data_IF_846327912191
#
_entry.id   IF_846327912191
#
_cell.length_a   1.000
_cell.length_b   1.000
_cell.length_c   1.000
_cell.angle_alpha   90.00
_cell.angle_beta   90.00
_cell.angle_gamma   90.00
#
_symmetry.space_group_name_H-M   'P 1'
#
loop_
_entity.id
_entity.type
_entity.pdbx_description
1 polymer ?
#
# COMPACT_ATOMS: atom_id res chain seq x y z
N UNK A 1 63.06 -31.85 8.41
CA UNK A 1 63.90 -32.98 8.33
C UNK A 1 63.02 -33.98 7.86
N UNK A 2 62.78 -35.02 6.58
CA UNK A 2 62.96 -36.50 6.80
C UNK A 2 61.30 -37.31 7.19
N UNK A 3 60.43 -37.33 6.46
CA UNK A 3 60.34 -38.88 5.65
C UNK A 3 60.15 -39.82 6.79
N UNK A 4 59.25 -40.91 6.74
CA UNK A 4 59.39 -42.03 6.28
C UNK A 4 58.64 -43.14 7.87
N UNK A 5 57.91 -44.23 7.92
CA UNK A 5 57.39 -44.83 6.90
C UNK A 5 55.99 -45.82 6.83
N UNK A 6 54.99 -45.89 5.96
CA UNK A 6 54.88 -47.42 5.53
C UNK A 6 53.22 -48.08 6.14
N UNK A 7 52.64 -49.12 5.28
CA UNK A 7 51.97 -49.59 5.58
C UNK A 7 51.54 -50.99 5.65
N UNK A 8 50.69 -51.91 5.93
CA UNK A 8 50.85 -53.50 5.72
C UNK A 8 48.91 -53.11 6.32
N UNK A 9 48.12 -53.85 5.45
CA UNK A 9 47.53 -54.86 4.59
C UNK A 9 45.92 -54.96 5.08
N UNK A 10 45.19 -55.90 4.18
CA UNK A 10 44.17 -56.45 4.33
C UNK A 10 42.64 -56.36 3.20
N UNK A 11 43.50 -57.24 2.34
CA UNK A 11 42.33 -57.66 1.20
C UNK A 11 41.83 -58.72 1.58
N UNK A 12 39.91 -58.99 1.22
CA UNK A 12 39.24 -60.25 0.85
C UNK A 12 37.90 -59.58 0.84
N UNK A 13 37.22 -60.28 0.09
CA UNK A 13 37.18 -61.33 -1.23
C UNK A 13 36.07 -60.97 -1.94
N UNK A 14 35.58 -61.75 -3.42
CA UNK A 14 34.54 -61.34 -3.80
C UNK A 14 33.79 -62.29 -4.02
N UNK A 15 32.41 -62.72 -3.39
CA UNK A 15 31.23 -63.93 -3.89
C UNK A 15 30.60 -63.56 -4.84
N UNK A 16 30.60 -64.06 -6.07
CA UNK A 16 29.39 -64.56 -6.81
C UNK A 16 28.47 -64.99 -6.66
N UNK A 17 26.87 -64.55 -6.73
CA UNK A 17 26.05 -65.59 -6.52
C UNK A 17 25.35 -65.13 -7.56
N UNK A 18 24.42 -66.23 -8.33
CA UNK A 18 23.74 -66.17 -9.58
C UNK A 18 22.92 -65.89 -9.79
N UNK A 19 22.61 -65.39 -11.16
CA UNK A 19 20.75 -65.24 -11.61
C UNK A 19 20.40 -66.30 -12.05
N UNK A 20 19.27 -66.27 -11.55
CA UNK A 20 18.00 -66.90 -11.88
C UNK A 20 16.52 -66.36 -12.09
N UNK A 21 15.99 -65.83 -13.44
CA UNK A 21 15.05 -64.90 -13.53
C UNK A 21 13.45 -65.92 -13.48
N UNK A 22 12.62 -65.64 -13.07
CA UNK A 22 11.15 -65.87 -13.15
C UNK A 22 9.89 -64.78 -12.72
N UNK A 23 9.52 -63.65 -13.60
CA UNK A 23 8.73 -63.07 -13.36
C UNK A 23 7.92 -62.73 -12.66
N UNK A 24 6.94 -61.83 -12.34
CA UNK A 24 5.98 -61.68 -12.22
C UNK A 24 5.39 -60.63 -11.35
N UNK A 25 4.45 -59.70 -12.60
CA UNK A 25 3.24 -58.51 -12.10
C UNK A 25 3.81 -56.90 -12.15
N UNK A 26 3.98 -56.41 -13.59
CA UNK A 26 4.28 -54.92 -12.91
C UNK A 26 2.88 -54.45 -13.24
N UNK A 27 2.43 -53.85 -11.95
CA UNK A 27 0.99 -52.93 -11.84
C UNK A 27 1.30 -52.01 -13.23
N UNK A 28 0.36 -52.10 -13.44
CA UNK A 28 -0.46 -50.92 -15.16
C UNK A 28 -0.82 -49.60 -13.88
N UNK A 29 -0.71 -48.98 -13.76
CA UNK A 29 -0.99 -47.82 -13.52
C UNK A 29 -1.70 -47.46 -15.05
N UNK A 30 -3.15 -47.27 -14.70
CA UNK A 30 -3.92 -47.12 -16.04
C UNK A 30 -4.12 -45.15 -16.02
N UNK A 31 -4.43 -44.33 -16.70
CA UNK A 31 -4.38 -43.00 -16.86
C UNK A 31 -5.71 -42.22 -17.07
N UNK A 32 -5.91 -42.28 -15.84
CA UNK A 32 -7.13 -41.37 -15.19
C UNK A 32 -7.57 -40.41 -16.95
N UNK A 33 -9.02 -40.61 -17.18
CA UNK A 33 -9.02 -40.27 -18.22
C UNK A 33 -9.41 -38.11 -18.35
N UNK A 34 -9.19 -37.31 -18.81
CA UNK A 34 -9.26 -36.08 -18.46
C UNK A 34 -10.46 -35.68 -19.03
N UNK A 35 -11.39 -34.92 -18.26
CA UNK A 35 -12.83 -35.16 -18.44
C UNK A 35 -12.61 -33.35 -18.97
N UNK A 36 -12.38 -33.01 -20.35
CA UNK A 36 -12.81 -31.96 -21.05
C UNK A 36 -14.19 -31.53 -20.89
N UNK A 37 -14.22 -30.76 -19.84
CA UNK A 37 -15.16 -29.73 -20.03
C UNK A 37 -15.66 -28.94 -21.17
N UNK A 38 -16.18 -29.27 -22.24
CA UNK A 38 -16.65 -28.05 -23.22
C UNK A 38 -17.12 -27.10 -22.66
N UNK A 39 -16.90 -26.18 -22.52
CA UNK A 39 -17.83 -24.98 -22.50
C UNK A 39 -18.87 -24.51 -23.82
N UNK A 40 -19.91 -24.29 -23.76
CA UNK A 40 -20.36 -23.83 -24.96
C UNK A 40 -20.73 -22.39 -24.60
N UNK A 41 -20.48 -21.68 -25.62
CA UNK A 41 -20.53 -20.58 -26.03
C UNK A 41 -21.64 -19.74 -25.78
N UNK A 42 -22.27 -19.57 -24.87
CA UNK A 42 -23.60 -18.44 -24.72
C UNK A 42 -23.10 -17.02 -25.82
N UNK A 43 -23.39 -16.99 -26.30
CA UNK A 43 -23.36 -15.45 -27.18
C UNK A 43 -24.11 -14.54 -26.00
N UNK A 44 -22.98 -13.53 -25.73
CA UNK A 44 -23.51 -12.73 -24.58
C UNK A 44 -23.93 -11.24 -25.67
N UNK A 45 -24.82 -10.44 -25.61
CA UNK A 45 -25.01 -9.74 -26.12
C UNK A 45 -24.53 -8.55 -25.31
N UNK A 46 -24.21 -7.33 -26.24
CA UNK A 46 -22.63 -6.37 -25.19
C UNK A 46 -23.74 -5.62 -23.70
N UNK A 47 -22.73 -5.81 -23.15
CA UNK A 47 -22.51 -5.09 -21.68
C UNK A 47 -21.47 -4.43 -21.59
N UNK A 48 -22.03 -3.18 -21.81
CA UNK A 48 -20.73 -2.14 -21.51
C UNK A 48 -19.67 -2.34 -20.35
N UNK A 49 -18.27 -2.38 -20.61
CA UNK A 49 -17.60 -2.53 -19.69
C UNK A 49 -17.00 -1.40 -18.59
N UNK A 50 -17.98 -1.66 -17.85
CA UNK A 50 -18.08 -1.31 -16.09
C UNK A 50 -16.57 -2.11 -15.22
N UNK A 51 -15.80 -1.71 -15.70
CA UNK A 51 -14.55 -2.48 -14.70
C UNK A 51 -13.09 -1.67 -14.53
N UNK A 52 -12.61 -1.58 -13.67
CA UNK A 52 -11.25 -0.62 -13.68
C UNK A 52 -10.18 -1.85 -14.36
N UNK A 53 -10.94 -2.61 -15.66
CA UNK A 53 -9.65 -3.20 -16.21
C UNK A 53 -8.97 -2.49 -17.19
N UNK A 54 -9.50 -1.45 -17.96
CA UNK A 54 -8.95 -0.42 -18.24
C UNK A 54 -7.64 0.28 -17.48
N UNK A 55 -7.80 0.71 -16.72
CA UNK A 55 -7.01 1.37 -15.36
C UNK A 55 -5.42 0.32 -15.39
N UNK A 56 -6.15 -0.74 -15.22
CA UNK A 56 -5.23 -2.11 -14.47
C UNK A 56 -4.36 -2.40 -16.05
N UNK A 57 -4.68 -2.58 -17.36
CA UNK A 57 -4.12 -2.58 -18.67
C UNK A 57 -3.26 -1.73 -18.72
N UNK A 58 -3.10 -0.60 -18.85
CA UNK A 58 -2.65 0.62 -18.92
C UNK A 58 -1.32 0.55 -18.34
N UNK A 59 -1.76 0.68 -16.72
CA UNK A 59 -1.05 0.43 -15.74
C UNK A 59 0.09 -0.67 -15.86
N UNK A 60 -0.41 -1.96 -16.33
CA UNK A 60 0.56 -3.04 -16.50
C UNK A 60 1.47 -2.58 -17.64
N UNK A 61 0.96 -2.19 -18.36
CA UNK A 61 2.03 -1.28 -19.74
C UNK A 61 3.06 -0.48 -19.97
N UNK A 62 2.28 0.68 -18.62
CA UNK A 62 3.41 1.58 -18.19
C UNK A 62 4.23 0.85 -17.16
N UNK A 63 3.78 -0.20 -16.48
CA UNK A 63 5.18 -0.47 -14.97
C UNK A 63 6.23 -0.59 -15.66
N UNK A 64 6.76 -1.59 -17.11
CA UNK A 64 8.11 -1.67 -17.47
C UNK A 64 8.79 -0.43 -17.93
N UNK A 65 7.96 0.95 -17.94
CA UNK A 65 8.80 1.54 -18.30
C UNK A 65 8.92 3.10 -17.38
N UNK A 66 8.46 2.70 -15.87
CA UNK A 66 8.43 3.65 -14.79
C UNK A 66 10.09 3.17 -14.24
N UNK A 67 11.31 3.87 -14.35
CA UNK A 67 12.19 3.77 -13.23
C UNK A 67 12.23 3.43 -12.09
N UNK A 68 12.26 2.75 -11.42
CA UNK A 68 11.45 2.01 -10.11
C UNK A 68 10.70 1.44 -9.69
N UNK A 69 10.68 1.16 -8.22
CA UNK A 69 9.28 0.51 -7.56
C UNK A 69 8.10 1.46 -7.34
N UNK A 70 6.61 0.84 -8.19
CA UNK A 70 5.63 1.79 -7.72
C UNK A 70 4.97 0.92 -7.19
N UNK A 71 3.43 1.40 -6.14
CA UNK A 71 2.72 0.94 -5.97
C UNK A 71 1.15 2.21 -6.05
N UNK A 72 0.58 1.30 -6.05
CA UNK A 72 -1.12 2.62 -6.46
C UNK A 72 -1.88 1.69 -5.73
N UNK A 73 -3.04 1.76 -4.72
CA UNK A 73 -3.89 1.44 -4.21
C UNK A 73 -5.35 2.61 -4.14
N UNK A 74 -6.50 1.96 -4.90
CA UNK A 74 -8.09 2.70 -5.19
C UNK A 74 -8.79 1.84 -4.38
N UNK A 75 -9.73 2.72 -3.54
CA UNK A 75 -11.16 2.23 -2.90
C UNK A 75 -12.39 3.03 -3.45
N UNK A 76 -13.36 2.98 -3.04
CA UNK A 76 -14.42 4.15 -3.24
C UNK A 76 -14.41 4.13 -1.96
N UNK A 77 -14.70 5.48 -1.47
CA UNK A 77 -15.16 6.08 -0.39
C UNK A 77 -16.25 5.48 0.14
N UNK A 78 -16.85 4.79 1.42
CA UNK A 78 -17.41 4.01 1.84
C UNK A 78 -17.55 2.76 1.47
N UNK A 79 -16.44 2.09 0.13
CA UNK A 79 -16.64 0.65 0.24
C UNK A 79 -15.52 0.21 1.13
N UNK A 80 -15.65 -1.39 0.51
CA UNK A 80 -14.47 -2.24 0.95
C UNK A 80 -13.58 -3.37 0.00
N UNK A 81 -13.86 -2.45 -1.16
CA UNK A 81 -13.39 -3.29 -2.29
C UNK A 81 -11.71 -2.54 -2.94
N UNK A 82 -10.69 -3.07 -2.43
CA UNK A 82 -9.52 -2.20 -2.67
C UNK A 82 -8.97 -2.91 -4.40
N UNK A 83 -8.30 -2.03 -5.21
CA UNK A 83 -7.47 -2.71 -6.37
C UNK A 83 -6.13 -2.08 -6.02
N UNK A 84 -4.95 -2.84 -6.24
CA UNK A 84 -3.81 -2.18 -5.76
C UNK A 84 -2.66 -2.95 -7.42
N UNK A 85 -2.03 -2.02 -7.89
CA UNK A 85 -1.05 -2.10 -8.88
C UNK A 85 0.12 -1.52 -8.56
N UNK A 86 1.07 -2.67 -9.12
CA UNK A 86 2.61 -2.44 -8.96
C UNK A 86 3.06 -3.08 -8.14
N UNK A 87 4.51 -3.22 -8.10
CA UNK A 87 5.23 -4.03 -7.26
C UNK A 87 5.92 -3.42 -5.71
N UNK A 88 5.42 -2.33 -5.45
CA UNK A 88 5.56 -1.43 -4.28
C UNK A 88 4.60 -1.89 -3.44
N UNK A 89 4.36 -2.11 -1.86
CA UNK A 89 3.20 -2.35 -1.32
C UNK A 89 2.99 -1.85 0.22
N UNK A 90 4.44 -1.73 0.80
CA UNK A 90 4.65 -1.30 1.89
C UNK A 90 6.35 -0.85 2.85
N UNK A 91 6.16 -0.07 3.49
CA UNK A 91 6.97 1.02 3.98
C UNK A 91 6.80 2.30 4.91
N UNK A 92 7.02 2.51 5.79
CA UNK A 92 7.05 3.49 6.64
C UNK A 92 6.15 4.76 6.15
N UNK A 93 5.32 5.29 6.98
CA UNK A 93 4.15 6.50 6.82
C UNK A 93 4.76 7.89 6.24
N UNK A 94 6.53 7.85 6.84
CA UNK A 94 6.62 9.58 6.89
C UNK A 94 5.57 10.30 7.62
N UNK A 95 5.18 11.55 6.96
CA UNK A 95 4.37 12.80 7.09
C UNK A 95 3.25 12.21 6.77
N UNK A 96 2.40 11.23 6.09
CA UNK A 96 1.12 10.64 5.86
C UNK A 96 0.59 10.46 6.93
N UNK A 97 1.57 9.69 8.38
CA UNK A 97 0.50 10.04 9.64
C UNK A 97 0.56 11.09 10.43
N UNK A 98 0.34 12.34 9.58
CA UNK A 98 0.59 13.57 10.51
C UNK A 98 -1.07 13.66 10.36
N UNK A 99 -2.32 12.99 8.87
CA UNK A 99 -3.62 12.80 9.13
C UNK A 99 -4.33 12.47 9.97
N UNK A 100 -3.76 11.00 10.67
CA UNK A 100 -4.54 10.40 12.12
C UNK A 100 -3.76 11.24 13.18
N UNK A 101 -3.03 11.85 13.26
CA UNK A 101 -2.35 12.87 14.32
C UNK A 101 -3.04 14.14 14.30
N UNK A 102 -3.62 14.47 13.16
CA UNK A 102 -4.29 15.48 13.37
C UNK A 102 -5.61 15.49 13.94
N UNK A 103 -6.48 14.30 13.19
CA UNK A 103 -7.38 14.31 13.56
C UNK A 103 -7.73 13.89 15.21
N UNK A 104 -6.96 13.11 15.71
CA UNK A 104 -6.94 12.98 17.12
C UNK A 104 -6.76 13.79 18.07
N UNK A 105 -5.84 15.21 17.25
CA UNK A 105 -5.58 16.57 18.20
C UNK A 105 -6.82 17.41 18.15
N UNK A 106 -7.45 17.35 17.14
CA UNK A 106 -8.91 18.53 16.79
C UNK A 106 -9.73 17.57 17.75
N UNK A 107 -10.01 16.26 17.73
CA UNK A 107 -10.83 15.60 18.87
C UNK A 107 -10.50 16.58 20.04
N UNK A 108 -9.54 16.49 20.72
CA UNK A 108 -9.23 16.59 21.98
C UNK A 108 -9.29 17.86 22.10
N UNK A 109 -8.52 18.84 21.37
CA UNK A 109 -8.73 20.60 21.34
C UNK A 109 -9.15 21.25 20.01
N UNK A 110 -10.16 20.82 19.90
CA UNK A 110 -10.08 22.02 18.32
C UNK A 110 -9.89 22.79 17.89
N UNK A 111 -9.87 24.22 18.84
CA UNK A 111 -9.19 25.61 18.92
C UNK A 111 -7.92 25.41 19.16
N UNK A 112 -7.75 24.86 20.27
CA UNK A 112 -6.09 24.86 20.69
C UNK A 112 -5.17 24.03 19.27
N UNK A 113 -5.63 23.29 18.61
CA UNK A 113 -4.82 22.75 17.92
C UNK A 113 -4.96 22.79 16.16
N UNK A 114 -5.91 23.99 16.15
CA UNK A 114 -6.27 24.43 14.68
C UNK A 114 -4.66 24.67 13.93
N UNK A 115 -4.13 25.37 15.03
CA UNK A 115 -3.00 26.15 14.18
C UNK A 115 -2.08 25.04 13.89
N UNK A 116 -1.77 24.50 14.73
CA UNK A 116 -0.20 23.28 14.67
C UNK A 116 -0.77 22.26 13.01
N UNK A 117 -2.60 21.85 13.39
CA UNK A 117 -2.97 21.15 11.94
C UNK A 117 -2.84 21.66 10.83
N UNK A 118 -2.92 23.14 10.41
CA UNK A 118 -2.88 23.66 9.72
C UNK A 118 -1.28 23.83 9.19
N UNK A 119 -0.28 23.59 9.89
CA UNK A 119 0.69 23.50 9.37
C UNK A 119 1.66 22.43 9.30
N UNK A 120 1.00 21.45 10.20
CA UNK A 120 1.33 19.85 10.13
C UNK A 120 0.61 19.57 8.89
N UNK A 121 -0.24 19.98 8.45
CA UNK A 121 -1.21 19.17 7.26
C UNK A 121 -0.69 19.83 6.01
N UNK A 122 -1.14 21.43 5.79
CA UNK A 122 -0.51 21.94 4.49
C UNK A 122 1.04 22.64 4.25
N UNK A 123 1.72 22.09 5.24
CA UNK A 123 3.30 22.60 4.59
C UNK A 123 4.01 21.57 4.96
N UNK A 124 3.47 20.41 5.56
CA UNK A 124 4.02 19.31 6.69
C UNK A 124 5.12 19.59 7.43
N UNK A 125 4.85 20.57 8.50
CA UNK A 125 5.79 20.49 9.24
C UNK A 125 5.92 19.86 10.40
N UNK A 126 6.87 19.77 10.95
CA UNK A 126 7.54 18.68 11.72
C UNK A 126 7.15 18.80 13.01
N UNK A 127 7.77 20.07 13.68
CA UNK A 127 7.60 21.17 15.34
C UNK A 127 5.82 21.05 15.38
N UNK A 128 5.14 21.38 14.68
CA UNK A 128 3.41 21.43 14.95
C UNK A 128 3.07 20.26 14.82
N UNK A 129 3.88 18.75 14.10
CA UNK A 129 3.71 17.92 14.14
C UNK A 129 3.62 17.19 15.75
N UNK A 130 4.69 17.58 16.13
CA UNK A 130 5.15 17.32 17.24
C UNK A 130 4.65 18.02 18.43
N UNK A 131 4.00 19.13 18.47
CA UNK A 131 3.16 19.99 19.17
C UNK A 131 1.66 19.11 19.12
N UNK A 132 1.10 18.61 18.49
CA UNK A 132 -0.10 18.05 18.04
C UNK A 132 0.20 16.49 18.80
N UNK A 133 1.26 16.12 19.09
CA UNK A 133 1.28 15.09 19.23
C UNK A 133 1.62 15.45 21.41
N UNK A 134 2.27 15.83 21.92
CA UNK A 134 2.42 16.33 23.13
C UNK A 134 1.26 16.87 23.52
N UNK A 135 0.14 17.68 22.38
CA UNK A 135 -1.00 18.22 23.16
C UNK A 135 -1.94 16.90 23.02
N UNK A 136 -1.47 15.03 23.35
CA UNK A 136 -2.13 14.44 23.46
C UNK A 136 -2.16 13.64 24.54
N UNK A 137 -0.81 13.79 25.25
CA UNK A 137 -0.53 13.39 26.64
C UNK A 137 1.06 12.79 26.61
N UNK A 138 1.43 12.03 27.50
CA UNK A 138 2.60 11.15 27.32
C UNK A 138 2.83 10.55 25.80
N UNK A 139 3.70 10.15 25.26
CA UNK A 139 3.89 9.12 24.45
C UNK A 139 2.90 7.62 24.12
N UNK A 140 2.54 7.33 25.60
CA UNK A 140 1.55 5.86 25.21
C UNK A 140 0.23 6.16 25.41
N UNK A 141 -0.31 7.46 25.75
CA UNK A 141 -1.70 8.55 25.65
C UNK A 141 -1.59 8.69 24.31
N UNK A 142 -0.85 10.18 23.56
CA UNK A 142 -0.68 10.34 22.31
C UNK A 142 -1.03 9.10 21.23
N UNK A 143 0.17 7.61 21.57
CA UNK A 143 -0.20 6.76 20.59
C UNK A 143 -1.31 6.25 20.75
N UNK A 144 -1.46 5.80 21.45
CA UNK A 144 -3.66 5.31 21.76
C UNK A 144 -4.11 6.14 21.25
N UNK A 145 -4.77 7.60 21.08
CA UNK A 145 -5.28 8.49 20.35
C UNK A 145 -4.80 7.92 18.99
N UNK A 146 -3.85 8.32 18.37
CA UNK A 146 -3.84 8.53 17.09
C UNK A 146 -4.14 6.45 16.32
N UNK A 147 -3.82 5.92 17.17
CA UNK A 147 -4.30 4.37 17.28
C UNK A 147 -5.71 4.69 17.31
N UNK A 148 -6.51 4.84 17.58
CA UNK A 148 -7.97 5.02 17.70
C UNK A 148 -8.74 5.75 16.87
N UNK A 149 -8.01 6.81 16.13
CA UNK A 149 -8.24 6.97 14.63
C UNK A 149 -7.67 6.32 13.29
N UNK A 150 -6.74 5.46 13.81
CA UNK A 150 -6.67 4.35 12.41
C UNK A 150 -7.54 2.88 12.67
N UNK A 151 -7.94 2.70 13.62
CA UNK A 151 -8.58 1.36 14.34
C UNK A 151 -10.06 2.18 13.80
N UNK A 152 -10.60 3.19 13.80
CA UNK A 152 -12.05 3.48 13.56
C UNK A 152 -12.08 3.50 12.23
N UNK A 153 -10.95 3.91 11.16
CA UNK A 153 -11.04 3.81 9.92
C UNK A 153 -11.02 2.30 9.17
N UNK A 154 -10.42 1.43 9.75
CA UNK A 154 -10.07 0.23 9.86
C UNK A 154 -11.31 -0.86 10.16
N UNK A 155 -11.89 -0.56 11.53
CA UNK A 155 -12.92 -1.40 11.74
C UNK A 155 -14.11 -1.48 11.18
N UNK A 156 -14.37 -0.34 10.03
CA UNK A 156 -15.94 0.22 9.41
C UNK A 156 -15.90 -1.31 8.28
N UNK A 157 -14.53 -2.02 8.21
CA UNK A 157 -14.50 -2.49 6.59
C UNK A 157 -15.35 -4.28 6.93
N UNK A 158 -15.28 -5.15 7.80
CA UNK A 158 -15.44 -6.21 7.79
C UNK A 158 -15.69 -7.06 8.97
N UNK A 159 -15.83 -7.07 9.71
CA UNK A 159 -15.92 -8.20 11.59
C UNK A 159 -14.68 -9.39 11.06
N UNK A 160 -13.67 -9.33 10.13
CA UNK A 160 -12.70 -10.01 9.83
C UNK A 160 -11.30 -9.67 10.34
N UNK A 161 -10.49 -10.10 11.17
CA UNK A 161 -9.09 -9.61 11.52
C UNK A 161 -8.63 -9.45 10.62
N UNK A 162 -7.79 -8.48 9.82
CA UNK A 162 -6.80 -8.23 9.11
C UNK A 162 -5.97 -7.64 9.99
N UNK A 163 -4.17 -7.66 9.15
CA UNK A 163 -3.46 -6.87 9.75
C UNK A 163 -4.10 -5.14 9.82
N UNK A 164 -3.59 -4.72 10.92
CA UNK A 164 -3.86 -3.60 11.58
C UNK A 164 -2.26 -2.76 11.15
N UNK A 165 -2.78 -1.76 10.87
CA UNK A 165 -1.32 -0.83 10.91
C UNK A 165 -1.65 -0.47 12.50
N UNK A 166 -0.22 -0.64 13.17
CA UNK A 166 -0.11 -0.56 14.69
C UNK A 166 1.01 0.75 14.72
N UNK A 167 0.67 1.78 15.25
CA UNK A 167 1.39 3.03 15.28
C UNK A 167 2.76 2.53 16.26
N UNK A 168 3.57 3.24 15.51
CA UNK A 168 5.29 3.18 16.35
C UNK A 168 5.34 4.37 17.50
N UNK A 169 5.16 4.19 18.42
CA UNK A 169 4.84 5.31 20.06
C UNK A 169 6.13 6.60 19.83
N UNK A 170 7.37 4.84 19.47
CA UNK A 170 8.62 6.01 19.59
C UNK A 170 9.03 6.70 18.60
N UNK A 171 8.59 6.82 17.40
CA UNK A 171 8.33 7.77 16.18
C UNK A 171 7.27 7.76 15.27
N UNK A 172 6.35 8.34 15.65
CA UNK A 172 4.82 8.40 14.66
C UNK A 172 5.23 8.07 13.32
N UNK A 173 6.11 8.53 12.67
CA UNK A 173 6.96 8.76 11.22
C UNK A 173 7.34 7.30 10.55
N UNK A 174 8.10 6.45 11.60
CA UNK A 174 8.98 5.07 11.35
C UNK A 174 7.17 4.23 11.21
N UNK A 175 6.18 4.44 11.58
CA UNK A 175 5.07 3.77 11.41
C UNK A 175 4.68 2.81 9.96
N UNK A 176 5.22 1.31 10.01
CA UNK A 176 4.78 1.20 9.14
C UNK A 176 3.33 0.85 8.69
N UNK A 177 2.92 1.60 7.17
CA UNK A 177 1.78 1.83 6.64
C UNK A 177 1.14 1.00 5.08
N UNK A 178 0.78 -0.46 5.15
CA UNK A 178 0.79 -0.95 3.86
C UNK A 178 0.12 0.21 2.94
N UNK A 179 0.15 0.14 1.75
CA UNK A 179 -0.81 0.92 0.25
C UNK A 179 -2.24 0.23 0.91
N UNK A 180 -2.64 -0.59 1.16
CA UNK A 180 -3.67 -1.04 1.07
C UNK A 180 -4.39 -1.01 2.42
N UNK A 181 -3.94 -0.46 3.73
CA UNK A 181 -4.46 0.00 5.05
C UNK A 181 -4.44 1.58 4.82
N UNK A 182 -3.70 1.91 3.98
CA UNK A 182 -3.16 3.33 3.74
C UNK A 182 -4.59 3.93 3.01
N UNK A 183 -5.12 3.18 1.78
CA UNK A 183 -6.40 3.77 0.85
C UNK A 183 -7.66 3.15 1.79
N UNK A 184 -7.67 2.17 2.52
CA UNK A 184 -8.75 1.76 3.54
C UNK A 184 -8.77 2.70 4.77
N UNK A 185 -8.18 3.57 5.30
CA UNK A 185 -7.99 4.37 6.35
C UNK A 185 -9.00 6.20 5.50
N UNK A 186 -8.06 6.48 3.99
CA UNK A 186 -8.65 7.03 3.02
C UNK A 186 -10.02 7.42 2.71
N UNK A 187 -10.28 5.87 2.55
CA UNK A 187 -12.04 5.97 2.03
C UNK A 187 -12.94 5.64 3.33
N UNK A 188 -12.68 6.08 4.62
CA UNK A 188 -13.32 6.15 5.57
C UNK A 188 -13.00 7.48 6.10
N UNK A 189 -12.00 8.21 6.43
CA UNK A 189 -11.20 9.44 6.32
C UNK A 189 -12.70 10.46 6.81
N UNK A 190 -13.22 10.59 5.50
CA UNK A 190 -14.82 11.20 5.25
C UNK A 190 -15.69 11.27 6.10
N UNK A 191 -15.73 10.00 6.49
CA UNK A 191 -16.83 9.00 7.27
C UNK A 191 -16.32 9.33 8.71
N UNK A 192 -15.66 9.50 9.22
CA UNK A 192 -15.11 9.77 10.54
C UNK A 192 -15.52 10.90 11.20
N UNK A 193 -16.24 10.75 12.47
CA UNK A 193 -16.14 11.87 13.41
C UNK A 193 -15.56 12.90 13.32
N UNK A 194 -15.80 14.26 13.11
CA UNK A 194 -14.98 15.41 13.55
C UNK A 194 -13.64 15.45 12.58
N UNK A 195 -13.55 14.89 11.28
CA UNK A 195 -12.41 14.79 10.38
C UNK A 195 -13.00 15.48 9.48
N UNK A 196 -13.75 16.93 9.07
CA UNK A 196 -14.12 17.77 8.23
C UNK A 196 -12.53 18.66 7.96
N UNK A 197 -12.44 19.01 9.29
CA UNK A 197 -10.85 20.12 9.09
C UNK A 197 -10.28 19.70 8.48
N UNK A 198 -9.25 18.29 9.01
CA UNK A 198 -8.81 17.72 8.78
C UNK A 198 -8.45 17.57 6.84
N UNK A 199 -9.79 17.16 6.49
CA UNK A 199 -10.36 16.71 4.71
C UNK A 199 -10.08 17.97 3.97
N UNK A 200 -10.57 19.53 5.05
CA UNK A 200 -10.25 20.58 4.43
C UNK A 200 -9.04 21.35 4.14
N UNK A 201 -7.99 20.93 5.24
CA UNK A 201 -6.76 21.16 5.10
C UNK A 201 -6.14 20.60 4.55
N UNK A 202 -6.28 19.15 3.92
CA UNK A 202 -5.93 18.21 3.19
C UNK A 202 -6.15 19.18 1.54
N UNK A 203 -7.12 19.63 1.40
CA UNK A 203 -7.22 20.69 -0.01
C UNK A 203 -6.09 22.11 -0.20
N UNK A 204 -5.47 21.99 0.62
CA UNK A 204 -4.65 23.34 0.88
C UNK A 204 -3.39 23.12 0.91
N UNK A 205 -2.74 22.24 0.83
CA UNK A 205 -1.57 21.89 0.75
C UNK A 205 -0.52 22.91 -0.37
N UNK A 206 0.21 23.38 -0.38
CA UNK A 206 1.48 24.44 -0.93
C UNK A 206 1.39 23.69 -2.18
N UNK A 207 2.25 24.74 -2.96
CA UNK A 207 2.48 24.14 -4.57
C UNK A 207 3.51 23.32 -4.49
N UNK A 208 4.80 23.71 -3.44
CA UNK A 208 6.07 23.06 -3.62
C UNK A 208 5.81 21.26 -2.86
N UNK A 209 4.27 20.95 -2.32
CA UNK A 209 4.09 19.74 -1.90
C UNK A 209 3.71 19.11 -3.35
N UNK A 210 3.17 19.65 -4.72
CA UNK A 210 1.67 19.46 -5.42
C UNK A 210 1.74 18.66 -6.22
N UNK A 211 2.85 17.78 -6.09
CA UNK A 211 3.28 16.36 -7.02
C UNK A 211 2.28 15.36 -6.85
N UNK A 212 2.05 14.17 -8.03
CA UNK A 212 1.30 13.26 -7.66
C UNK A 212 -0.24 13.55 -7.79
N UNK A 213 -0.51 13.11 -6.49
CA UNK A 213 -2.10 13.52 -6.48
C UNK A 213 -2.49 15.16 -6.49
N UNK A 214 -1.52 15.98 -6.24
CA UNK A 214 -1.52 17.30 -6.30
C UNK A 214 -1.63 18.16 -7.83
N UNK A 215 -1.28 16.82 -8.89
CA UNK A 215 -1.70 17.90 -10.00
C UNK A 215 -3.21 16.86 -10.85
N UNK A 216 -3.76 16.06 -9.82
CA UNK A 216 -5.35 15.72 -10.38
C UNK A 216 -6.50 17.52 -9.93
N UNK A 217 -7.20 17.70 -10.43
CA UNK A 217 -7.84 18.58 -10.03
C UNK A 217 -8.78 18.07 -9.29
N UNK A 218 -9.16 18.98 -8.22
CA UNK A 218 -10.04 18.81 -6.63
C UNK A 218 -9.61 17.64 -6.05
N UNK A 219 -8.33 16.83 -5.99
CA UNK A 219 -8.16 16.12 -5.10
C UNK A 219 -7.64 17.02 -4.00
N UNK A 220 -7.80 15.86 -2.77
CA UNK A 220 -7.12 16.43 -1.53
C UNK A 220 -6.05 14.91 -0.96
N UNK A 221 -5.16 15.41 -0.58
CA UNK A 221 -4.41 14.70 -0.35
C UNK A 221 -2.95 15.18 1.33
N UNK A 222 -2.47 13.95 1.10
CA UNK A 222 -0.93 14.07 2.06
C UNK A 222 -0.39 13.47 1.94
N UNK A 223 1.33 14.02 1.65
CA UNK A 223 2.91 13.08 1.07
C UNK A 223 3.77 13.13 2.50
N UNK A 224 4.07 12.22 2.32
CA UNK A 224 5.40 12.16 2.75
C UNK A 224 6.84 11.23 2.07
N UNK A 225 7.84 11.76 2.58
CA UNK A 225 8.65 11.56 1.99
C UNK A 225 9.75 11.13 2.98
N UNK A 226 11.14 10.16 2.71
CA UNK A 226 12.59 10.17 3.14
C UNK A 226 13.26 9.06 2.97
N UNK A 227 14.36 9.48 3.26
CA UNK A 227 15.76 8.32 2.29
C UNK A 227 15.52 7.15 3.44
N UNK A 228 15.45 5.86 3.18
CA UNK A 228 16.29 5.01 4.05
C UNK A 228 17.66 4.96 4.81
N UNK A 229 17.55 4.45 5.32
CA UNK A 229 18.57 4.99 6.84
C UNK A 229 20.25 4.20 6.05
N UNK A 230 20.03 3.21 5.40
CA UNK A 230 21.26 1.97 5.54
C UNK A 230 21.32 2.46 4.23
N UNK A 231 20.42 2.47 2.84
CA UNK A 231 20.64 2.11 1.54
C UNK A 231 20.60 4.09 1.11
N UNK A 232 19.71 4.90 1.82
CA UNK A 232 19.76 5.90 1.21
C UNK A 232 18.59 6.32 0.02
N UNK A 233 17.81 5.43 -0.67
CA UNK A 233 17.00 5.30 -1.57
C UNK A 233 15.39 5.96 -0.96
N UNK A 234 15.06 7.29 -1.56
CA UNK A 234 13.83 7.79 -0.74
C UNK A 234 12.85 7.21 -1.20
N UNK A 235 11.73 6.69 -0.29
CA UNK A 235 10.64 6.47 -0.39
C UNK A 235 9.60 7.94 -0.16
N UNK A 236 8.75 7.89 -1.60
CA UNK A 236 7.68 9.34 -1.29
C UNK A 236 6.74 8.48 -1.70
N UNK A 237 5.52 8.94 -1.11
CA UNK A 237 3.88 8.25 -0.83
C UNK A 237 3.29 9.15 -0.72
N UNK A 238 2.06 9.19 -1.29
CA UNK A 238 0.77 9.78 -0.91
C UNK A 238 -0.25 9.10 -0.49
N UNK A 239 -1.17 9.38 0.13
CA UNK A 239 -2.60 9.02 -0.13
C UNK A 239 -3.32 10.38 -0.40
N UNK A 240 -4.71 10.33 -0.15
CA UNK A 240 -5.89 11.32 -0.31
C UNK A 240 -6.66 10.98 -0.92
N UNK A 241 -8.37 11.88 -1.26
CA UNK A 241 -9.76 11.53 -1.71
C UNK A 241 -9.14 12.10 -3.15
N UNK A 242 -9.90 11.58 -4.30
CA UNK A 242 -10.13 11.93 -5.60
C UNK A 242 -11.46 11.96 -5.99
N UNK A 243 -11.53 13.01 -6.87
CA UNK A 243 -12.98 12.89 -7.41
C UNK A 243 -13.07 11.85 -8.97
N UNK A 244 -14.63 11.23 -8.50
CA UNK A 244 -14.55 10.54 -9.79
C UNK A 244 -16.02 10.43 -10.22
N UNK A 245 -16.29 9.48 -10.83
CA UNK A 245 -17.88 9.31 -11.07
C UNK A 245 -18.88 8.66 -10.19
N UNK A 246 -20.10 9.43 -9.85
CA UNK A 246 -20.63 9.30 -8.31
C UNK A 246 -20.16 9.26 -7.60
N UNK A 247 -19.20 10.25 -7.05
CA UNK A 247 -18.58 10.17 -5.58
C UNK A 247 -16.90 10.58 -5.59
N UNK A 248 -16.14 9.78 -4.29
CA UNK A 248 -14.91 10.09 -4.65
C UNK A 248 -14.24 8.63 -4.10
N UNK A 249 -13.26 8.72 -4.86
CA UNK A 249 -11.90 7.90 -4.39
C UNK A 249 -11.11 7.97 -3.88
N UNK A 250 -10.55 6.92 -2.40
CA UNK A 250 -9.48 7.14 -1.82
C UNK A 250 -8.31 6.41 -3.16
N UNK A 251 -7.38 6.87 -2.87
CA UNK A 251 -5.87 6.77 -3.28
C UNK A 251 -4.90 6.74 -2.22
N UNK A 252 -3.42 5.58 -2.66
CA UNK A 252 -2.43 5.27 -2.02
C UNK A 252 -1.71 4.98 -3.07
N UNK A 253 -0.61 6.21 -2.84
CA UNK A 253 0.61 6.18 -4.39
C UNK A 253 1.79 5.61 -3.11
N UNK A 254 2.67 4.91 -4.04
CA UNK A 254 3.90 5.57 -3.43
C UNK A 254 5.26 4.93 -4.84
N UNK A 255 6.43 5.54 -4.44
CA UNK A 255 7.36 4.78 -5.55
C UNK A 255 8.48 5.08 -4.52
N UNK A 256 9.20 3.85 -4.96
CA UNK A 256 11.14 4.44 -5.11
C UNK A 256 11.44 4.58 -6.35
N UNK A 257 12.64 5.40 -6.82
CA UNK A 257 12.95 5.26 -8.03
C UNK A 257 14.43 4.38 -8.11
N UNK A 258 14.74 4.85 -9.40
CA UNK A 258 15.98 3.38 -9.74
C UNK A 258 16.94 4.58 -9.32
N UNK A 259 17.58 5.26 -9.15
CA UNK A 259 18.48 6.27 -8.71
C UNK A 259 18.28 6.75 -7.68
N UNK A 260 17.48 6.31 -7.08
CA UNK A 260 17.06 6.60 -5.32
C UNK A 260 16.52 8.63 -4.91
N UNK A 261 16.70 9.49 -6.11
CA UNK A 261 16.68 10.57 -5.92
C UNK A 261 15.40 10.77 -5.51
N UNK A 262 14.97 11.90 -4.78
CA UNK A 262 13.39 11.98 -3.80
C UNK A 262 12.88 12.75 -5.35
N UNK A 263 13.37 13.84 -5.65
CA UNK A 263 12.86 14.56 -7.62
C UNK A 263 12.30 13.36 -8.36
N UNK A 264 13.28 12.16 -8.62
CA UNK A 264 13.21 11.06 -9.48
C UNK A 264 11.31 10.19 -8.97
N UNK A 265 11.63 10.14 -7.73
CA UNK A 265 10.42 9.63 -6.93
C UNK A 265 9.12 10.27 -7.07
N UNK A 266 9.68 12.01 -6.77
CA UNK A 266 8.37 12.29 -7.13
C UNK A 266 7.84 12.58 -8.78
N UNK A 267 7.90 12.11 -9.92
CA UNK A 267 8.39 12.27 -10.92
C UNK A 267 7.62 10.88 -11.36
N UNK A 268 7.79 9.41 -10.81
CA UNK A 268 6.84 8.60 -10.95
C UNK A 268 5.61 8.58 -10.25
N UNK A 269 5.32 9.24 -9.14
CA UNK A 269 4.18 9.80 -8.45
C UNK A 269 3.34 10.61 -9.59
N UNK A 270 3.81 11.32 -10.07
CA UNK A 270 3.23 12.55 -11.10
C UNK A 270 2.88 11.23 -12.77
N UNK A 271 3.63 10.24 -13.09
CA UNK A 271 3.00 9.77 -14.27
C UNK A 271 2.00 8.81 -13.28
N UNK A 272 2.34 8.19 -12.09
CA UNK A 272 0.85 7.44 -11.99
C UNK A 272 -0.57 8.22 -11.74
N UNK A 273 -0.27 9.48 -10.99
CA UNK A 273 -1.53 10.73 -10.65
C UNK A 273 -2.35 10.17 -12.25
N UNK A 274 -1.28 11.29 -13.62
CA UNK A 274 -1.83 11.41 -14.91
C UNK A 274 -2.53 10.21 -15.36
N UNK A 275 -1.72 8.40 -15.36
CA UNK A 275 -2.56 7.73 -15.43
C UNK A 275 -4.27 7.25 -15.26
N UNK A 276 -3.81 7.55 -13.68
CA UNK A 276 -5.17 7.80 -13.10
C UNK A 276 -6.11 8.17 -13.57
N UNK A 277 -6.28 9.84 -13.77
CA UNK A 277 -6.60 10.90 -13.71
C UNK A 277 -7.38 10.45 -15.24
N UNK A 278 -6.59 9.92 -16.50
CA UNK A 278 -7.41 9.90 -17.79
C UNK A 278 -8.84 9.03 -17.11
N UNK A 279 -8.17 7.69 -16.27
CA UNK A 279 -9.24 6.86 -15.62
C UNK A 279 -10.34 7.26 -14.88
N UNK A 280 -10.74 8.24 -14.24
CA UNK A 280 -11.42 8.54 -13.41
C UNK A 280 -12.87 8.40 -13.71
N UNK A 281 -12.84 9.05 -15.01
CA UNK A 281 -14.50 8.71 -15.21
C UNK A 281 -14.71 7.21 -16.01
N UNK A 282 -13.87 5.96 -15.39
CA UNK A 282 -13.88 5.04 -15.53
C UNK A 282 -14.58 4.07 -14.03
N UNK A 283 -14.23 5.04 -13.25
CA UNK A 283 -14.04 4.44 -11.83
C UNK A 283 -15.23 5.18 -11.27
N UNK A 284 -15.42 4.37 -10.44
CA UNK A 284 -17.05 4.81 -9.66
C UNK A 284 -16.87 4.83 -8.38
N UNK A 285 -16.78 5.96 -7.80
CA UNK A 285 -16.50 6.80 -6.36
C UNK A 285 -17.49 6.17 -5.62
N UNK A 286 -17.55 6.78 -4.27
CA UNK A 286 -18.56 6.26 -3.14
C UNK A 286 -18.85 7.16 -2.36
N UNK A 287 -19.61 7.20 -1.24
CA UNK A 287 -19.86 8.39 -0.38
C UNK A 287 -20.07 7.54 1.10
N UNK A 288 -19.94 8.52 2.21
CA UNK A 288 -20.65 8.02 3.34
C UNK A 288 -21.59 7.67 3.38
N UNK A 289 -22.29 6.32 4.16
CA UNK A 289 -23.49 6.41 4.40
C UNK A 289 -23.94 7.20 5.66
N UNK A 290 -24.84 8.48 5.37
CA UNK A 290 -25.52 9.07 6.09
C UNK A 290 -26.88 8.57 6.25
#
# INVERSE_FOLDING_TARGET
>A
MSLGRSAVQGGLAVTMLVLASCGLMAERVEPQATVLVAAKSAAWRGHTIDRPDALAVEFTQAQPRLRGQVGLAIMPVGGNRTTVFGDWTTGLAWSTIKVPLAVAALRRDPEGAMADAEAAITVSDNDAADALWDSLGDGLAAAEAVQQVLDEAGDATTGVPGPRTRLDYEAFGTTEWSLTDQVRFASRLPCLPQADAVTQLMGRITPDQGWGLGTIEGAIFKGGWGPDDETGVYLVRQFGLVPARNGLIAVSMAAQAESGDFTDATHLLDDMAALLARHLDQLRGGHCAH
#
